data_IF_908988684725
#
_entry.id   IF_908988684725
#
_cell.length_a   1.000
_cell.length_b   1.000
_cell.length_c   1.000
_cell.angle_alpha   90.00
_cell.angle_beta   90.00
_cell.angle_gamma   90.00
#
_symmetry.space_group_name_H-M   'P 1'
#
loop_
_entity.id
_entity.type
_entity.pdbx_description
1 polymer ?
#
# COMPACT_ATOMS: atom_id res chain seq x y z
N UNK A 1 -21.07 16.44 31.20
CA UNK A 1 -20.76 16.40 29.68
C UNK A 1 -19.97 15.36 29.60
N UNK A 2 -20.81 14.40 29.24
CA UNK A 2 -20.99 13.23 28.64
C UNK A 2 -19.88 12.64 27.66
N UNK A 3 -18.51 12.50 27.36
CA UNK A 3 -18.01 12.06 26.61
C UNK A 3 -18.44 10.54 26.06
N UNK A 4 -19.45 10.82 24.78
CA UNK A 4 -20.16 9.34 24.45
C UNK A 4 -18.60 8.87 24.01
N UNK A 5 -18.11 8.20 24.65
CA UNK A 5 -17.32 6.64 23.81
C UNK A 5 -18.35 5.75 22.40
N UNK A 6 -18.28 7.04 21.28
CA UNK A 6 -18.73 6.32 20.43
C UNK A 6 -17.88 5.05 19.80
N UNK A 7 -18.33 3.68 20.18
CA UNK A 7 -17.68 2.60 19.53
C UNK A 7 -18.06 2.37 18.19
N UNK A 8 -16.89 3.14 17.48
CA UNK A 8 -17.29 2.88 15.98
C UNK A 8 -17.12 1.68 15.21
N UNK A 9 -17.98 0.97 14.87
CA UNK A 9 -18.15 -0.37 14.61
C UNK A 9 -17.27 -0.21 12.88
N UNK A 10 -16.03 -0.07 12.85
CA UNK A 10 -15.50 -0.53 11.73
C UNK A 10 -15.85 -1.78 11.65
N UNK A 11 -16.36 -2.00 10.00
CA UNK A 11 -16.50 -3.56 9.65
C UNK A 11 -15.25 -4.28 8.94
N UNK A 12 -14.72 -5.05 9.49
CA UNK A 12 -13.26 -5.09 9.37
C UNK A 12 -13.70 -5.78 7.54
N UNK A 13 -14.32 -6.43 6.81
CA UNK A 13 -14.34 -6.55 5.60
C UNK A 13 -13.46 -7.84 5.34
N UNK A 14 -13.16 -7.73 4.01
CA UNK A 14 -11.75 -8.64 3.76
C UNK A 14 -10.61 -7.68 3.65
N UNK A 15 -10.60 -6.85 4.10
CA UNK A 15 -9.16 -5.84 4.33
C UNK A 15 -8.04 -6.56 5.12
N UNK A 16 -8.55 -6.65 6.30
CA UNK A 16 -7.54 -7.29 6.83
C UNK A 16 -6.95 -8.59 6.67
N UNK A 17 -7.56 -9.89 5.90
CA UNK A 17 -7.27 -11.00 5.46
C UNK A 17 -6.34 -10.76 4.08
N UNK A 18 -6.96 -9.68 3.44
CA UNK A 18 -5.92 -9.00 2.22
C UNK A 18 -4.61 -8.34 2.78
N UNK A 19 -4.59 -7.93 3.72
CA UNK A 19 -3.24 -7.00 4.13
C UNK A 19 -2.76 -8.26 5.02
N UNK A 20 -2.95 -9.28 5.66
CA UNK A 20 -2.32 -10.19 6.20
C UNK A 20 -1.92 -11.10 4.93
N UNK A 21 -2.50 -11.35 4.10
CA UNK A 21 -1.85 -12.22 3.35
C UNK A 21 -0.90 -11.24 2.32
N UNK A 22 -0.87 -10.13 1.88
CA UNK A 22 -0.11 -8.91 1.51
C UNK A 22 1.59 -9.06 2.49
N UNK A 23 1.27 -9.23 3.68
CA UNK A 23 2.49 -8.98 4.57
C UNK A 23 2.93 -10.93 4.83
N UNK A 24 2.54 -12.06 4.44
CA UNK A 24 2.88 -13.19 4.18
C UNK A 24 3.34 -13.64 2.93
N UNK A 25 3.54 -12.73 2.23
CA UNK A 25 4.28 -12.82 0.67
C UNK A 25 5.12 -12.00 0.63
N UNK A 26 5.31 -11.30 1.87
CA UNK A 26 6.33 -10.08 1.77
C UNK A 26 6.44 -9.30 0.58
N UNK A 27 5.47 -9.06 0.31
CA UNK A 27 4.90 -8.13 -0.64
C UNK A 27 5.81 -6.71 -0.80
N UNK A 28 5.55 -5.61 0.61
CA UNK A 28 6.07 -4.50 0.64
C UNK A 28 7.20 -4.50 0.52
N UNK A 29 7.83 -5.36 1.21
CA UNK A 29 9.47 -5.72 1.41
C UNK A 29 9.53 -5.92 -0.45
N UNK A 30 9.47 -7.01 -1.28
CA UNK A 30 9.91 -6.89 -2.66
C UNK A 30 9.69 -5.74 -3.18
N UNK A 31 8.57 -5.42 -3.17
CA UNK A 31 7.95 -3.69 -3.94
C UNK A 31 9.47 -2.46 -3.48
N UNK A 32 9.39 -2.31 -1.90
CA UNK A 32 10.73 -1.64 -1.63
C UNK A 32 12.12 -1.93 -1.92
N UNK A 33 12.52 -3.01 -2.26
CA UNK A 33 13.49 -3.44 -3.06
C UNK A 33 13.80 -3.13 -4.52
N UNK A 34 12.64 -2.92 -4.92
CA UNK A 34 12.38 -2.81 -6.72
C UNK A 34 12.34 -1.51 -6.85
N UNK A 35 11.89 -0.76 -6.30
CA UNK A 35 11.21 0.57 -6.38
C UNK A 35 12.07 1.83 -5.74
N UNK A 36 12.53 2.59 -6.48
CA UNK A 36 13.49 3.59 -6.34
C UNK A 36 12.26 4.50 -5.35
N UNK A 37 12.50 4.73 -4.15
CA UNK A 37 11.82 5.68 -3.02
C UNK A 37 12.08 6.98 -2.77
N UNK A 38 11.77 8.02 -3.20
CA UNK A 38 12.08 9.75 -2.80
C UNK A 38 11.48 10.20 -1.58
N UNK A 39 11.78 9.73 -0.27
CA UNK A 39 11.67 10.28 1.23
C UNK A 39 10.95 11.32 1.20
N UNK A 40 11.89 12.36 0.40
CA UNK A 40 11.29 14.02 0.87
C UNK A 40 10.24 14.45 0.21
N UNK A 41 9.73 13.62 -1.24
CA UNK A 41 8.33 13.59 -1.92
C UNK A 41 7.14 12.80 -1.04
N UNK A 42 7.50 11.78 0.03
CA UNK A 42 6.73 10.88 0.04
C UNK A 42 6.97 9.89 1.62
N UNK A 43 6.36 10.67 2.69
CA UNK A 43 6.89 9.42 3.95
C UNK A 43 6.51 8.05 3.90
N UNK A 44 5.56 7.86 2.75
CA UNK A 44 5.18 6.20 2.78
C UNK A 44 6.05 5.51 1.51
N UNK A 45 6.56 4.61 2.12
CA UNK A 45 7.13 3.35 1.12
C UNK A 45 6.49 3.65 -0.06
N UNK A 46 6.95 3.13 -1.42
CA UNK A 46 6.09 2.57 -2.41
C UNK A 46 5.31 1.23 -2.38
N UNK A 47 6.23 0.15 -1.62
CA UNK A 47 5.29 -1.02 -1.09
C UNK A 47 4.38 -0.85 -0.16
N UNK A 48 4.07 -0.06 0.39
CA UNK A 48 3.44 0.39 1.65
C UNK A 48 1.78 1.08 0.71
N UNK A 49 2.28 2.27 -0.35
CA UNK A 49 1.18 2.84 -1.39
C UNK A 49 0.45 1.73 -1.87
N UNK A 50 1.70 1.00 -2.89
CA UNK A 50 0.58 -0.16 -3.66
C UNK A 50 -0.03 -1.49 -3.14
N UNK A 51 0.49 -1.68 -1.78
CA UNK A 51 -0.53 -2.67 -0.81
C UNK A 51 -1.46 -2.10 -0.52
N UNK A 52 -1.38 -0.48 -0.28
CA UNK A 52 -3.12 0.38 0.16
C UNK A 52 -4.01 0.30 -1.29
N UNK A 53 -3.35 0.23 -2.52
CA UNK A 53 -4.18 0.16 -4.03
C UNK A 53 -4.57 -0.86 -3.89
N UNK A 54 -4.22 -2.37 -3.24
CA UNK A 54 -4.29 -3.60 -3.61
C UNK A 54 -5.50 -3.84 -3.00
N UNK A 55 -5.31 -3.60 -1.58
CA UNK A 55 -6.52 -3.75 -0.51
C UNK A 55 -7.78 -2.89 -1.36
N UNK A 56 -7.38 -1.92 -1.67
CA UNK A 56 -8.71 -1.16 -2.32
C UNK A 56 -9.36 -1.71 -3.07
N UNK A 57 -8.72 -2.42 -4.63
CA UNK A 57 -9.07 -2.61 -5.17
C UNK A 57 -9.34 -4.17 -5.14
N UNK A 58 -9.46 -4.70 -3.98
CA UNK A 58 -10.32 -6.41 -3.59
C UNK A 58 -10.95 -6.25 -2.59
N UNK A 59 -11.48 -4.91 -2.11
CA UNK A 59 -12.76 -4.38 -0.96
C UNK A 59 -13.84 -4.12 -2.00
N UNK A 60 -13.70 -2.50 -2.49
CA UNK A 60 -14.58 -2.09 -2.81
C UNK A 60 -14.35 -0.89 -4.54
N UNK A 61 -12.78 -0.94 -4.49
CA UNK A 61 -12.43 -0.35 -5.85
C UNK A 61 -12.87 1.00 -6.10
N UNK A 62 -12.94 1.95 -5.29
CA UNK A 62 -13.38 3.18 -5.10
C UNK A 62 -11.97 4.04 -5.58
N UNK A 63 -12.40 4.67 -6.19
CA UNK A 63 -11.83 5.62 -7.38
C UNK A 63 -11.05 6.13 -6.69
N UNK A 64 -9.49 6.43 -7.47
CA UNK A 64 -7.95 7.39 -6.63
C UNK A 64 -8.46 8.30 -5.97
N UNK A 65 -9.57 9.24 -6.25
CA UNK A 65 -10.27 10.51 -5.64
C UNK A 65 -10.31 10.60 -4.52
N UNK A 66 -11.18 8.77 -3.98
CA UNK A 66 -11.93 8.61 -2.69
C UNK A 66 -10.86 7.68 -2.22
N UNK A 67 -9.98 7.02 -2.57
CA UNK A 67 -9.23 6.54 -1.37
C UNK A 67 -9.05 6.70 0.09
N UNK A 68 -8.64 8.33 0.15
CA UNK A 68 -8.18 8.67 1.45
C UNK A 68 -9.99 8.36 2.17
N UNK A 69 -10.78 8.59 1.62
CA UNK A 69 -12.48 8.37 2.36
C UNK A 69 -12.56 7.34 2.47
N UNK A 70 -12.16 5.98 1.55
CA UNK A 70 -11.93 4.56 1.90
C UNK A 70 -11.47 3.80 3.01
N UNK A 71 -10.05 4.45 3.01
CA UNK A 71 -9.20 4.31 4.32
C UNK A 71 -9.68 4.90 5.38
N UNK A 72 -10.61 5.78 5.49
CA UNK A 72 -11.18 6.27 6.84
C UNK A 72 -12.39 5.18 7.89
N UNK A 73 -12.90 4.72 6.83
CA UNK A 73 -13.96 3.38 6.74
C UNK A 73 -13.64 2.29 7.74
N UNK A 74 -11.98 2.22 7.62
CA UNK A 74 -11.19 1.25 8.02
C UNK A 74 -10.46 1.34 9.17
N UNK A 75 -9.74 0.44 9.74
CA UNK A 75 -9.17 0.44 10.83
C UNK A 75 -7.53 0.43 10.42
N UNK A 76 -6.62 1.57 10.07
CA UNK A 76 -5.22 1.67 9.12
C UNK A 76 -4.63 1.09 10.15
N UNK A 77 -4.71 1.15 10.83
CA UNK A 77 -3.41 0.76 11.85
C UNK A 77 -3.25 -0.76 12.09
N UNK A 78 -4.44 -1.48 11.96
CA UNK A 78 -4.32 -2.96 11.66
C UNK A 78 -3.69 -3.24 10.59
N UNK A 79 -3.64 -2.15 9.44
CA UNK A 79 -3.86 -2.79 7.83
C UNK A 79 -2.08 -2.41 7.40
N UNK A 80 -1.92 -1.37 8.58
CA UNK A 80 -0.75 -1.29 8.33
C UNK A 80 0.73 -0.14 9.25
N UNK A 81 1.68 0.23 9.05
CA UNK A 81 2.14 0.40 10.34
C UNK A 81 1.72 2.04 11.02
N UNK A 82 2.03 1.60 12.17
CA UNK A 82 1.57 2.38 13.05
C UNK A 82 1.26 3.77 13.13
N UNK A 83 1.75 4.44 12.15
CA UNK A 83 2.31 5.66 12.19
C UNK A 83 1.62 6.25 10.74
N UNK A 84 1.23 5.06 10.06
CA UNK A 84 0.14 5.73 9.01
C UNK A 84 -0.96 5.75 9.17
N UNK A 85 -1.90 7.32 8.13
CA UNK A 85 -2.90 7.48 8.74
C UNK A 85 -3.70 7.90 7.20
N UNK A 86 -4.72 7.66 7.44
CA UNK A 86 -5.74 7.59 6.70
C UNK A 86 -5.35 8.50 5.09
N UNK A 87 -5.54 9.58 5.66
CA UNK A 87 -5.16 11.02 4.75
C UNK A 87 -3.72 10.68 3.92
N UNK A 88 -3.04 10.03 4.95
CA UNK A 88 -1.28 10.11 4.27
C UNK A 88 -1.55 9.01 2.62
N UNK A 89 -2.32 8.26 2.86
CA UNK A 89 -3.30 7.26 1.42
C UNK A 89 -4.18 8.13 0.77
N UNK A 90 -3.25 9.11 -0.31
CA UNK A 90 -4.45 10.07 -0.69
C UNK A 90 -3.81 9.64 -2.57
N UNK A 91 -4.45 10.15 -3.32
CA UNK A 91 -4.44 9.85 -4.81
C UNK A 91 -3.23 10.16 -5.53
N UNK A 92 -2.24 11.16 -4.74
CA UNK A 92 -0.84 11.85 -5.06
C UNK A 92 -0.03 11.15 -4.64
N UNK A 93 0.07 10.35 -3.36
CA UNK A 93 0.66 9.55 -3.55
C UNK A 93 0.80 7.77 -3.93
N UNK A 94 -0.18 7.59 -4.11
CA UNK A 94 -0.40 6.35 -4.49
C UNK A 94 0.13 6.17 -6.03
N UNK A 95 -0.63 7.71 -6.93
CA UNK A 95 0.16 7.88 -8.34
C UNK A 95 1.56 7.84 -8.46
N UNK A 96 1.92 8.18 -7.83
CA UNK A 96 3.65 8.54 -7.42
C UNK A 96 4.35 7.13 -7.36
N UNK A 97 3.42 6.12 -6.58
CA UNK A 97 4.08 4.92 -6.29
C UNK A 97 3.60 3.92 -7.69
N UNK A 98 3.04 4.09 -8.25
CA UNK A 98 2.77 3.97 -9.79
C UNK A 98 3.80 4.12 -10.83
N UNK A 99 3.82 5.46 -10.42
CA UNK A 99 4.88 5.85 -11.81
C UNK A 99 6.24 5.38 -11.31
N UNK A 100 6.81 5.12 -9.94
CA UNK A 100 7.42 4.36 -9.79
C UNK A 100 7.70 2.44 -10.19
N UNK A 101 6.70 2.14 -9.50
CA UNK A 101 6.45 0.92 -10.42
C UNK A 101 6.73 0.87 -11.82
N UNK A 102 6.14 1.97 -12.63
CA UNK A 102 6.67 2.10 -14.21
C UNK A 102 7.47 2.46 -14.04
N UNK A 103 8.87 2.75 -14.28
CA UNK A 103 10.24 2.59 -14.00
C UNK A 103 10.87 1.77 -13.62
N UNK A 104 10.39 1.75 -12.61
CA UNK A 104 11.28 0.14 -12.54
C UNK A 104 11.02 -1.08 -12.27
N UNK A 105 9.68 -1.41 -13.29
CA UNK A 105 9.49 -2.54 -13.61
C UNK A 105 9.06 -2.93 -14.75
N UNK A 106 8.00 -2.29 -15.18
CA UNK A 106 7.01 -1.62 -16.62
C UNK A 106 7.63 -0.94 -17.89
N UNK A 107 8.78 0.04 -17.42
CA UNK A 107 9.81 0.64 -18.40
C UNK A 107 10.82 0.02 -18.75
N UNK A 108 10.82 -0.74 -20.26
CA UNK A 108 12.28 -1.62 -20.57
C UNK A 108 13.23 -0.49 -21.13
N UNK A 109 14.20 0.23 -20.46
CA UNK A 109 15.03 1.34 -20.84
C UNK A 109 15.86 0.35 -20.52
N UNK A 110 16.57 -0.33 -22.01
CA UNK A 110 17.30 -1.15 -21.88
C UNK A 110 18.65 -1.42 -21.68
N UNK A 111 19.23 -0.94 -20.35
CA UNK A 111 20.63 -0.71 -19.76
C UNK A 111 21.08 -0.76 -18.82
N UNK A 112 19.85 -1.53 -18.04
CA UNK A 112 20.09 -1.75 -16.67
C UNK A 112 18.87 -2.44 -15.74
N UNK A 113 18.51 -3.98 -15.99
CA UNK A 113 18.15 -4.98 -15.24
C UNK A 113 18.83 -5.62 -14.29
N UNK A 114 19.91 -5.32 -13.26
CA UNK A 114 20.12 -7.27 -12.74
C UNK A 114 18.87 -7.64 -13.06
N UNK A 115 19.38 -8.83 -13.32
CA UNK A 115 18.08 -10.22 -12.90
C UNK A 115 17.90 -9.77 -11.67
N UNK A 116 17.34 -9.25 -11.09
CA UNK A 116 16.78 -9.50 -9.25
C UNK A 116 15.15 -10.60 -9.66
N UNK A 117 16.05 -11.39 -10.05
CA UNK A 117 15.19 -12.67 -9.79
C UNK A 117 14.94 -12.80 -7.83
N UNK A 118 13.32 -12.21 -7.81
CA UNK A 118 13.20 -11.76 -6.26
C UNK A 118 13.28 -13.55 -5.70
N UNK A 119 13.78 -13.51 -4.94
CA UNK A 119 14.51 -14.71 -3.80
C UNK A 119 13.14 -15.45 -3.50
N UNK A 120 12.11 -14.68 -3.17
CA UNK A 120 10.85 -15.20 -2.64
C UNK A 120 10.39 -16.52 -3.82
N UNK A 121 10.72 -16.17 -5.06
CA UNK A 121 10.45 -17.17 -6.12
C UNK A 121 11.10 -18.45 -5.70
N UNK A 122 11.84 -18.59 -5.32
CA UNK A 122 13.34 -19.03 -5.14
C UNK A 122 13.02 -19.94 -3.35
N UNK A 123 12.11 -20.17 -3.11
CA UNK A 123 11.79 -20.71 -1.88
C UNK A 123 10.97 -21.82 -2.33
N UNK A 124 11.00 -23.38 -1.59
CA UNK A 124 11.32 -24.58 -1.79
C UNK A 124 9.50 -24.95 -1.65
#
# INVERSE_FOLDING_TARGET
>A
MEQTNQILNLDPGPSQLISAICDEIGLEELLNEQLEWDEQRCNLSPGTRLKALIINILCDRQPLCHISEFFQTLDVKMLFDPDVAAKDLNEYCIGRALDALYEGVLNPCHLCLPEARPAILDAP
#
